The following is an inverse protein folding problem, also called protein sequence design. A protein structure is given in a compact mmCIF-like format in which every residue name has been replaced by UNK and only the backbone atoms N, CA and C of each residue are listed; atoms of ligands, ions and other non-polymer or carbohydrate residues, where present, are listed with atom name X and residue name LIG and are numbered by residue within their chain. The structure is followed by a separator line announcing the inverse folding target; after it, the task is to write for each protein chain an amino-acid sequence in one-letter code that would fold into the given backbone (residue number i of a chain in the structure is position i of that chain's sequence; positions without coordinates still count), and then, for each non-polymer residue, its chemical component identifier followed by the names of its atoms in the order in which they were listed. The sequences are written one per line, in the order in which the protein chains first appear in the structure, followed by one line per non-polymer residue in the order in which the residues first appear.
data_IF_683108398541
#
_entry.id   IF_683108398541
#
_cell.length_a   1.000
_cell.length_b   1.000
_cell.length_c   1.000
_cell.angle_alpha   90.00
_cell.angle_beta   90.00
_cell.angle_gamma   90.00
#
_symmetry.space_group_name_H-M   'P 1'
#
loop_
_entity.id
_entity.type
_entity.pdbx_description
1 polymer ?
#
# COMPACT_ATOMS: atom_id res chain seq x y z
N UNK A 1 1.73 -12.85 -3.56
CA UNK A 1 0.57 -12.07 -3.32
C UNK A 1 -0.83 -13.41 -2.10
N UNK A 2 -0.49 -14.72 -2.70
CA UNK A 2 -1.68 -15.47 -1.89
C UNK A 2 -2.63 -15.22 -2.35
N UNK A 3 -3.55 -14.70 -2.89
CA UNK A 3 -4.90 -14.11 -3.11
C UNK A 3 -5.35 -12.80 -2.47
N UNK A 4 -4.40 -12.37 -1.76
CA UNK A 4 -4.66 -11.08 -1.44
C UNK A 4 -4.98 -9.77 -2.56
N UNK A 5 -6.12 -9.48 -2.18
CA UNK A 5 -6.50 -7.85 -3.16
C UNK A 5 -5.60 -6.92 -3.16
N UNK A 6 -5.06 -6.19 -3.45
CA UNK A 6 -3.73 -5.31 -3.68
C UNK A 6 -4.40 -3.95 -4.04
N UNK A 7 -4.07 -2.72 -3.51
CA UNK A 7 -4.18 -1.32 -3.81
C UNK A 7 -2.78 -1.05 -3.79
N UNK A 8 -2.97 0.11 -4.84
CA UNK A 8 -1.70 0.62 -5.18
C UNK A 8 -1.71 2.06 -4.78
N UNK A 9 -0.80 2.83 -4.93
CA UNK A 9 -0.68 4.21 -4.90
C UNK A 9 0.06 4.67 -5.96
N UNK A 10 -0.01 6.13 -6.48
CA UNK A 10 0.20 6.72 -7.23
C UNK A 10 1.60 6.13 -7.96
N UNK A 11 2.16 6.40 -8.53
CA UNK A 11 4.05 6.47 -9.22
C UNK A 11 4.31 4.63 -8.97
N UNK A 12 5.86 4.79 -8.45
CA UNK A 12 5.99 4.05 -8.75
C UNK A 12 5.66 2.58 -7.89
N UNK A 13 5.05 2.55 -6.88
CA UNK A 13 4.34 1.38 -6.29
C UNK A 13 3.14 0.63 -7.09
N UNK A 14 2.64 1.62 -8.33
CA UNK A 14 1.83 1.03 -9.08
C UNK A 14 2.92 0.38 -10.06
N UNK A 15 3.68 1.00 -10.47
CA UNK A 15 4.57 0.48 -12.00
C UNK A 15 5.28 -0.73 -11.42
N UNK A 16 5.67 -1.14 -10.49
CA UNK A 16 6.07 -1.98 -9.65
C UNK A 16 5.65 -3.22 -8.98
N UNK A 17 4.01 -3.03 -8.66
CA UNK A 17 3.17 -4.11 -8.55
C UNK A 17 2.92 -4.56 -10.29
N UNK A 18 2.70 -3.91 -10.81
CA UNK A 18 2.55 -4.14 -12.27
C UNK A 18 3.54 -4.99 -12.68
N UNK A 19 4.79 -4.80 -12.71
CA UNK A 19 5.97 -5.23 -12.79
C UNK A 19 6.55 -7.14 -12.27
N UNK A 20 5.90 -6.70 -11.16
CA UNK A 20 5.97 -8.05 -10.67
C UNK A 20 4.76 -9.08 -10.67
N UNK A 21 3.81 -8.41 -11.97
CA UNK A 21 2.57 -9.73 -12.28
C UNK A 21 1.30 -8.49 -12.29
N UNK A 22 0.57 -8.61 -12.99
CA UNK A 22 -0.61 -7.87 -13.21
C UNK A 22 -1.89 -9.25 -12.60
N UNK A 23 -2.66 -8.95 -12.05
CA UNK A 23 -4.07 -10.01 -11.74
C UNK A 23 -5.03 -8.93 -11.59
N UNK A 24 -6.16 -9.51 -11.83
CA UNK A 24 -7.07 -9.30 -11.43
C UNK A 24 -7.58 -9.15 -10.02
N UNK A 25 -6.63 -9.27 -9.23
CA UNK A 25 -7.03 -8.92 -7.62
C UNK A 25 -6.09 -7.79 -7.48
N UNK A 26 -5.17 -6.79 -8.50
CA UNK A 26 -4.97 -5.31 -8.38
C UNK A 26 -5.66 -4.56 -8.65
N UNK A 27 -5.94 -3.64 -8.32
CA UNK A 27 -6.58 -2.00 -7.78
C UNK A 27 -5.58 -0.70 -8.22
N UNK A 28 -5.29 -0.44 -9.44
CA UNK A 28 -4.15 0.50 -9.26
C UNK A 28 -4.69 1.65 -9.25
N UNK A 29 -4.66 2.72 -8.05
CA UNK A 29 -5.28 3.80 -7.99
C UNK A 29 -4.62 5.19 -9.03
N UNK A 30 -4.82 5.55 -9.34
CA UNK A 30 -4.47 6.79 -10.44
C UNK A 30 -4.90 7.95 -9.93
N UNK A 31 -3.86 9.27 -9.61
CA UNK A 31 -4.50 10.43 -10.02
C UNK A 31 -5.34 10.49 -8.48
N UNK A 32 -5.10 9.81 -7.31
CA UNK A 32 -5.58 9.98 -6.00
C UNK A 32 -4.56 9.99 -4.74
N UNK A 33 -3.78 10.47 -5.51
CA UNK A 33 -2.40 10.58 -3.79
C UNK A 33 -3.08 10.60 -2.78
N UNK A 34 -2.61 10.06 -1.59
CA UNK A 34 -3.47 10.12 0.01
C UNK A 34 -4.35 9.22 -0.10
N UNK A 35 -4.98 8.53 -1.21
CA UNK A 35 -5.85 8.07 -1.62
C UNK A 35 -6.04 6.01 -1.13
N UNK A 36 -4.41 5.52 -1.14
CA UNK A 36 -4.38 4.18 -1.58
C UNK A 36 -4.78 3.29 0.12
N UNK A 37 -4.45 3.99 0.81
CA UNK A 37 -4.43 2.93 2.36
C UNK A 37 -5.93 3.46 3.42
N UNK A 38 -6.82 4.42 2.53
CA UNK A 38 -7.72 4.57 3.10
C UNK A 38 -9.04 3.70 1.98
N UNK A 39 -8.47 3.27 0.26
CA UNK A 39 -8.99 3.10 -0.53
C UNK A 39 -8.98 1.04 -0.27
N UNK A 40 -7.66 1.02 0.37
CA UNK A 40 -7.35 -0.45 0.77
C UNK A 40 -8.53 -0.55 2.16
N UNK A 41 -8.37 0.58 3.32
CA UNK A 41 -9.00 0.46 4.25
C UNK A 41 -10.66 -0.06 4.38
N UNK A 42 -11.26 0.90 3.41
CA UNK A 42 -12.71 0.46 2.84
C UNK A 42 -12.91 -1.25 2.20
N UNK A 43 -11.95 -1.31 1.43
CA UNK A 43 -11.93 -2.67 0.71
C UNK A 43 -12.05 -3.45 1.81
N UNK A 44 -10.99 -3.55 2.79
CA UNK A 44 -10.50 -4.90 3.67
C UNK A 44 -12.05 -4.73 4.82
N UNK A 45 -12.87 -3.29 5.08
CA UNK A 45 -14.15 -3.24 5.71
C UNK A 45 -15.42 -4.34 4.79
N UNK A 46 -14.93 -3.71 3.56
CA UNK A 46 -16.15 -4.41 2.41
C UNK A 46 -16.00 -5.71 2.38
N UNK A 47 -14.85 -6.76 2.03
CA UNK A 47 -14.14 -7.88 2.17
C UNK A 47 -13.58 -8.40 3.17
N UNK A 48 -14.10 -8.90 4.48
CA UNK A 48 -13.85 -9.14 5.82
C UNK A 48 -12.78 -10.44 5.67
N UNK A 49 -13.26 -11.13 4.85
CA UNK A 49 -12.66 -12.67 4.79
C UNK A 49 -11.64 -12.73 3.61
N UNK A 50 -11.40 -11.45 2.91
CA UNK A 50 -9.91 -11.80 1.63
C UNK A 50 -9.14 -10.48 2.51
N UNK A 51 -7.87 -10.95 2.68
CA UNK A 51 -6.86 -10.17 2.75
C UNK A 51 -6.54 -8.79 1.93
N UNK A 52 -5.98 -7.54 2.28
CA UNK A 52 -6.01 -6.62 1.71
C UNK A 52 -4.62 -6.18 1.72
N UNK A 53 -4.01 -5.85 0.78
CA UNK A 53 -2.36 -5.62 0.66
C UNK A 53 -2.76 -4.09 -0.28
N UNK A 54 -2.16 -2.96 0.97
CA UNK A 54 -1.72 -1.54 0.29
C UNK A 54 -0.49 -1.25 -0.32
N UNK A 55 -0.07 -1.37 -1.12
CA UNK A 55 1.42 -0.77 -1.96
C UNK A 55 1.59 0.68 -1.78
N UNK A 56 2.10 1.53 -1.42
CA UNK A 56 1.89 3.01 -1.42
C UNK A 56 3.40 3.48 -1.17
N UNK A 57 4.06 4.33 -1.17
CA UNK A 57 5.33 5.86 -1.33
C UNK A 57 4.71 6.52 -0.77
N UNK A 58 6.20 6.61 0.57
CA UNK A 58 6.41 7.38 1.21
C UNK A 58 5.67 9.00 1.41
N UNK A 59 5.72 9.54 0.30
CA UNK A 59 5.15 10.91 -0.14
C UNK A 59 3.34 10.90 -0.07
N UNK A 60 2.91 9.09 -0.23
CA UNK A 60 1.72 9.45 -0.74
C UNK A 60 0.78 9.15 1.15
N UNK A 61 1.58 7.90 1.74
CA UNK A 61 1.44 7.97 3.11
C UNK A 61 1.66 9.28 3.44
N UNK A 62 2.45 10.07 3.92
CA UNK A 62 2.26 10.93 4.59
C UNK A 62 1.49 12.26 4.23
N UNK A 63 0.79 12.03 2.67
CA UNK A 63 -0.29 12.94 2.60
C UNK A 63 -1.81 12.59 3.25
N UNK A 64 -1.61 10.67 3.54
CA UNK A 64 -2.62 10.22 4.14
C UNK A 64 -2.34 10.15 5.75
N UNK A 65 -1.49 10.85 6.85
CA UNK A 65 -0.71 10.89 7.99
C UNK A 65 -2.30 10.92 9.10
N UNK A 66 -3.05 11.40 8.56
CA UNK A 66 -4.73 11.50 9.48
C UNK A 66 -5.33 9.98 9.38
N UNK A 67 -5.22 8.79 8.43
CA UNK A 67 -5.62 7.89 7.91
C UNK A 67 -5.04 6.82 8.98
N UNK A 68 -4.24 6.96 9.69
CA UNK A 68 -3.40 5.61 10.21
C UNK A 68 -4.53 6.42 11.75
N UNK A 69 -4.78 7.15 12.01
CA UNK A 69 -5.63 7.21 13.02
C UNK A 69 -7.34 6.57 12.80
N UNK A 70 -7.75 6.34 11.83
CA UNK A 70 -8.83 6.16 11.28
C UNK A 70 -8.86 4.68 11.26
N UNK A 71 -7.78 4.17 10.32
CA UNK A 71 -7.53 3.00 10.61
C UNK A 71 -7.44 2.38 11.44
N UNK A 72 -6.99 2.37 12.50
CA UNK A 72 -6.00 1.94 13.75
C UNK A 72 -7.61 1.99 14.41
N UNK A 73 -8.45 2.94 14.94
CA UNK A 73 -9.29 3.11 15.83
C UNK A 73 -10.63 1.98 14.90
N UNK A 74 -10.75 1.94 13.64
CA UNK A 74 -11.41 0.75 12.97
C UNK A 74 -10.79 -0.54 13.18
N UNK A 75 -9.61 -0.48 13.49
CA UNK A 75 -9.27 -1.96 13.93
C UNK A 75 -8.84 -3.17 12.33
N UNK A 76 -8.72 -2.86 11.50
CA UNK A 76 -9.33 -3.78 10.87
C UNK A 76 -7.79 -5.04 10.58
N UNK A 77 -8.66 -6.46 10.81
CA UNK A 77 -7.43 -7.53 11.01
C UNK A 77 -6.68 -8.28 9.77
N UNK A 78 -7.40 -7.56 8.85
CA UNK A 78 -6.93 -8.21 7.22
C UNK A 78 -6.78 -7.14 6.43
N UNK A 79 -6.08 -6.33 6.79
CA UNK A 79 -5.25 -5.05 5.98
C UNK A 79 -3.83 -4.43 6.11
N UNK A 80 -3.26 -5.02 5.50
CA UNK A 80 -1.37 -4.97 5.57
C UNK A 80 -1.37 -3.25 4.71
N UNK A 81 -0.61 -2.68 4.81
CA UNK A 81 0.10 -1.73 4.62
C UNK A 81 1.97 -1.59 4.01
N UNK A 82 1.81 -1.57 3.07
CA UNK A 82 3.46 -1.71 2.81
C UNK A 82 3.98 0.05 1.83
N UNK A 83 4.79 0.46 2.83
CA UNK A 83 5.26 1.86 2.68
C UNK A 83 6.28 1.47 1.91
N UNK A 84 6.48 1.55 0.85
CA UNK A 84 7.65 1.88 -0.19
C UNK A 84 8.62 3.26 -0.17
N UNK A 85 9.64 3.59 0.79
CA UNK A 85 10.04 4.82 1.10
C UNK A 85 11.39 5.08 0.65
N UNK A 86 11.36 5.81 -0.27
CA UNK A 86 13.12 6.43 -1.20
C UNK A 86 13.11 7.37 -0.60
N UNK A 87 12.40 8.03 0.45
CA UNK A 87 12.70 9.27 0.95
C UNK A 87 12.50 10.62 0.19
N UNK A 88 11.73 10.22 -1.29
CA UNK A 88 11.67 11.27 -2.24
C UNK A 88 10.14 11.85 -2.85
N UNK A 89 9.83 12.42 -3.46
CA UNK A 89 8.89 12.85 -4.63
C UNK A 89 9.19 12.06 -5.75
N UNK A 90 9.74 11.40 -6.07
CA UNK A 90 9.82 10.71 -7.12
C UNK A 90 9.14 11.01 -8.67
N UNK A 91 8.15 11.17 -8.50
CA UNK A 91 6.93 11.74 -9.53
C UNK A 91 6.95 13.46 -10.16
N UNK A 92 7.23 14.37 -8.93
CA UNK A 92 7.66 15.40 -8.96
C UNK A 92 9.31 16.23 -9.06
N UNK A 93 10.07 15.21 -9.31
CA UNK A 93 11.52 15.79 -9.40
C UNK A 93 12.08 15.42 -8.27
N UNK A 94 11.68 14.00 -7.62
CA UNK A 94 13.09 13.91 -6.46
C UNK A 94 12.78 14.85 -5.29
N UNK A 95 12.44 15.34 -5.12
CA UNK A 95 12.57 16.35 -4.00
C UNK A 95 12.32 15.46 -2.71
N UNK A 96 13.12 15.94 -1.79
CA UNK A 96 13.02 15.07 -0.31
C UNK A 96 11.83 15.35 0.43
N UNK A 97 11.58 14.09 0.46
CA UNK A 97 10.45 14.26 1.40
C UNK A 97 10.51 14.08 3.17
N UNK A 98 9.49 14.15 4.13
CA UNK A 98 9.60 14.20 5.70
C UNK A 98 10.18 13.27 5.70
N UNK A 99 9.76 12.02 5.08
CA UNK A 99 10.74 10.85 5.84
C UNK A 99 12.53 10.67 5.97
N UNK A 100 12.95 11.59 4.61
CA UNK A 100 13.91 11.73 4.85
C UNK A 100 14.89 12.51 5.42
N UNK A 101 13.81 13.32 6.36
CA UNK A 101 14.35 14.51 7.78
C UNK A 101 13.62 14.43 9.07
N UNK A 102 13.78 12.71 9.45
CA UNK A 102 13.04 11.94 10.10
C UNK A 102 11.95 11.42 10.89
N UNK A 103 10.97 12.09 9.94
CA UNK A 103 9.55 11.37 10.06
C UNK A 103 9.60 9.99 9.87
N UNK A 104 9.49 8.97 10.97
CA UNK A 104 9.29 7.63 11.43
C UNK A 104 7.83 7.07 10.83
N UNK A 105 7.51 6.30 9.80
CA UNK A 105 5.84 6.33 9.42
C UNK A 105 5.85 5.17 10.57
N UNK A 106 6.76 4.70 10.96
CA UNK A 106 6.59 2.71 11.38
C UNK A 106 6.18 3.61 12.70
N UNK A 107 6.57 4.42 13.53
CA UNK A 107 6.50 4.89 15.12
C UNK A 107 5.52 5.51 14.94
N UNK A 108 4.76 6.65 13.50
CA UNK A 108 3.52 7.13 13.83
C UNK A 108 2.46 6.38 13.85
N UNK A 109 2.21 5.09 13.31
CA UNK A 109 1.51 3.71 12.95
C UNK A 109 1.50 3.38 14.34
N UNK A 110 2.84 2.72 15.08
CA UNK A 110 2.54 2.60 16.52
C UNK A 110 2.20 3.14 17.64
N UNK A 111 2.56 4.39 17.35
CA UNK A 111 1.83 5.37 18.11
C UNK A 111 -0.01 5.47 17.98
N UNK A 112 -0.56 5.69 16.72
CA UNK A 112 -1.82 5.33 15.89
C UNK A 112 -2.82 4.54 17.11
N UNK A 113 -1.59 2.94 17.22
CA UNK A 113 -2.58 1.95 17.71
C UNK A 113 -2.50 1.03 16.47
N UNK A 114 -1.85 0.57 15.31
CA UNK A 114 -1.51 -0.39 14.93
C UNK A 114 -1.21 -2.24 15.20
N UNK A 115 -1.67 -2.72 14.81
CA UNK A 115 -1.36 -4.27 15.43
C UNK A 115 0.30 -4.44 15.48
N UNK A 116 0.48 -4.02 14.32
CA UNK A 116 2.38 -4.72 13.98
C UNK A 116 2.99 -3.60 13.16
N UNK A 117 3.80 -2.83 13.21
CA UNK A 117 4.85 -1.93 12.52
C UNK A 117 6.13 -2.39 13.07
N UNK A 118 6.61 -1.84 11.68
CA UNK A 118 8.58 -1.99 11.38
C UNK A 118 8.95 -1.30 10.11
N UNK A 119 10.24 -0.90 10.77
CA UNK A 119 10.96 -0.69 8.83
C UNK A 119 12.00 -1.49 8.85
N UNK A 120 11.96 -1.81 7.21
CA UNK A 120 12.76 -2.62 7.05
C UNK A 120 13.58 -2.46 5.70
N UNK A 121 15.47 -2.90 6.06
CA UNK A 121 16.21 -2.07 5.06
C UNK A 121 17.27 -3.11 4.58
N UNK A 122 16.60 -4.79 4.53
CA UNK A 122 17.40 -5.43 4.24
C UNK A 122 16.51 -6.26 2.94
N UNK A 123 16.98 -7.55 2.45
CA UNK A 123 16.27 -8.31 1.70
C UNK A 123 15.72 -9.57 2.70
N UNK A 124 16.84 -9.97 3.67
CA UNK A 124 16.28 -10.58 4.30
C UNK A 124 15.23 -10.52 5.34
N UNK A 125 15.04 -9.24 5.64
CA UNK A 125 13.97 -8.12 6.67
C UNK A 125 12.77 -9.03 5.16
N UNK A 126 12.93 -8.44 4.46
CA UNK A 126 11.69 -8.37 3.57
C UNK A 126 11.02 -9.42 3.65
N UNK A 127 12.08 -10.79 3.39
CA UNK A 127 11.69 -12.58 3.31
C UNK A 127 11.13 -12.80 4.51
N UNK A 128 11.31 -12.27 5.66
CA UNK A 128 11.13 -12.55 6.57
C UNK A 128 9.68 -12.25 6.79
N UNK A 129 9.50 -10.55 6.53
CA UNK A 129 7.89 -9.93 6.21
C UNK A 129 7.27 -11.10 5.55
N UNK A 130 7.34 -11.68 4.23
CA UNK A 130 6.85 -12.29 3.17
C UNK A 130 6.12 -13.25 4.33
N UNK A 131 7.07 -14.00 4.81
CA UNK A 131 6.10 -15.46 6.37
C UNK A 131 5.23 -14.42 7.17
N UNK A 132 5.70 -13.65 7.60
CA UNK A 132 5.08 -13.21 8.90
C UNK A 132 3.32 -12.47 7.67
N UNK A 133 3.59 -11.99 7.01
CA UNK A 133 2.06 -11.34 6.30
C UNK A 133 1.28 -13.17 5.99
N UNK A 134 1.55 -13.91 5.93
CA UNK A 134 0.67 -15.25 5.71
C UNK A 134 0.25 -15.66 7.35
N UNK A 135 0.34 -14.74 8.37
CA UNK A 135 0.16 -15.40 9.67
C UNK A 135 -1.04 -14.46 10.49
N UNK A 136 -2.26 -14.63 10.58
CA UNK A 136 -3.35 -13.82 10.85
C UNK A 136 -3.46 -13.06 11.85
N UNK A 137 -3.08 -11.61 11.62
CA UNK A 137 -2.85 -10.49 12.46
C UNK A 137 -4.40 -10.07 13.77
N UNK A 138 -3.97 -9.27 14.48
CA UNK A 138 -4.78 -8.90 15.62
C UNK A 138 -5.21 -7.82 15.16
N UNK A 139 -5.28 -6.73 14.42
CA UNK A 139 -5.31 -5.58 13.98
C UNK A 139 -4.60 -5.54 12.55
N UNK A 140 -4.76 -3.94 12.12
CA UNK A 140 -3.63 -3.68 10.69
C UNK A 140 -2.52 -3.32 11.29
N UNK A 141 -1.89 -3.65 9.69
CA UNK A 141 -0.50 -3.59 10.17
C UNK A 141 0.66 -2.76 9.07
N UNK A 142 1.71 -1.94 9.45
CA UNK A 142 2.11 -0.88 8.39
C UNK A 142 3.63 -1.63 8.66
N UNK A 143 3.95 -1.62 7.66
CA UNK A 143 5.31 -1.66 7.31
C UNK A 143 6.60 -0.83 6.39
N UNK A 144 7.12 -0.05 6.82
CA UNK A 144 8.25 0.67 5.79
C UNK A 144 9.45 -0.08 5.53
N UNK A 145 9.35 -0.33 4.16
CA UNK A 145 10.47 -0.63 2.97
C UNK A 145 11.72 0.53 2.45
N UNK A 146 12.62 0.20 3.19
CA UNK A 146 13.43 1.67 2.40
C UNK A 146 13.95 0.92 1.00
N UNK A 147 14.07 2.20 0.35
CA UNK A 147 14.57 1.55 -1.01
C UNK A 147 15.11 2.50 -0.85
N UNK A 148 15.92 2.58 -2.56
CA UNK A 148 16.79 3.42 -2.93
C UNK A 148 15.88 4.28 -3.63
N UNK A 149 16.41 5.79 -3.91
CA UNK A 149 15.78 7.05 -4.19
C UNK A 149 16.61 6.95 -5.77
N UNK A 150 16.03 6.20 -6.79
CA UNK A 150 15.84 5.65 -8.06
C UNK A 150 14.34 6.06 -8.94
N UNK A 151 14.76 6.00 -10.41
CA UNK A 151 13.73 5.80 -11.30
C UNK A 151 14.17 4.61 -12.05
N UNK A 152 13.49 3.70 -11.76
CA UNK A 152 13.22 2.32 -12.76
C UNK A 152 12.59 2.30 -13.56
N UNK A 153 12.98 1.54 -14.92
CA UNK A 153 11.90 1.48 -15.76
C UNK A 153 10.06 1.21 -15.62
N UNK A 154 9.66 2.04 -16.07
CA UNK A 154 7.85 2.13 -15.89
C UNK A 154 7.14 1.28 -16.47
N UNK A 155 6.89 0.20 -15.89
CA UNK A 155 6.13 -1.12 -16.17
C UNK A 155 4.31 -0.03 -15.97
N UNK A 156 3.64 0.20 -17.10
CA UNK A 156 2.40 0.55 -16.94
C UNK A 156 1.02 -0.25 -16.92
N UNK A 157 0.51 -0.09 -15.69
CA UNK A 157 -0.92 -1.00 -15.22
C UNK A 157 -1.64 0.06 -16.65
N UNK A 158 -3.35 -0.69 -16.78
CA UNK A 158 -3.99 -0.05 -17.12
C UNK A 158 -4.43 1.43 -16.94
N UNK A 159 -4.59 2.29 -17.12
CA UNK A 159 -4.72 3.59 -17.30
C UNK A 159 -6.28 4.11 -16.71
N UNK A 160 -6.91 3.78 -17.81
CA UNK A 160 -8.67 4.08 -17.84
C UNK A 160 -9.29 3.30 -16.43
N UNK A 161 -9.75 4.35 -15.16
CA UNK A 161 -10.31 4.23 -14.02
C UNK A 161 -11.33 3.34 -14.04
N UNK A 162 -12.49 3.51 -14.73
CA UNK A 162 -13.66 2.76 -15.10
C UNK A 162 -13.75 1.33 -15.76
N UNK A 163 -12.56 1.07 -16.37
CA UNK A 163 -12.36 -0.06 -17.24
C UNK A 163 -11.34 -0.88 -16.01
N UNK A 164 -10.82 0.13 -15.32
CA UNK A 164 -10.05 -0.76 -14.14
C UNK A 164 -10.70 -1.23 -12.65
N UNK A 165 -12.18 -0.41 -12.39
CA UNK A 165 -13.13 -0.61 -11.70
C UNK A 165 -14.08 -1.74 -12.15
N UNK A 166 -14.18 -1.81 -12.63
CA UNK A 166 -15.00 -2.46 -13.50
C UNK A 166 -14.40 -3.94 -13.62
N UNK A 167 -13.14 -4.28 -13.99
CA UNK A 167 -11.87 -5.75 -13.90
C UNK A 167 -12.35 -6.13 -12.23
N UNK A 168 -11.86 -5.30 -11.46
CA UNK A 168 -11.61 -5.41 -10.34
C UNK A 168 -13.16 -5.83 -9.57
N UNK A 169 -14.17 -5.25 -9.96
CA UNK A 169 -15.74 -5.58 -9.52
C UNK A 169 -16.05 -6.80 -9.80
N UNK A 170 -15.70 -7.05 -11.05
CA UNK A 170 -16.15 -8.11 -11.73
C UNK A 170 -15.39 -9.80 -11.10
N UNK A 171 -13.87 -9.47 -11.16
CA UNK A 171 -13.21 -10.36 -10.30
C UNK A 171 -13.80 -10.52 -8.61
N UNK A 172 -14.18 -9.79 -7.81
CA UNK A 172 -15.13 -10.13 -6.65
C UNK A 172 -16.66 -10.66 -6.87
N UNK A 173 -16.91 -10.49 -7.94
CA UNK A 173 -18.49 -11.12 -8.44
C UNK A 173 -19.43 -10.36 -8.36
N UNK A 174 -19.17 -9.30 -8.31
CA UNK A 174 -19.86 -7.54 -8.23
C UNK A 174 -20.26 -7.04 -9.45
N UNK A 175 -21.37 -6.75 -9.76
CA UNK A 175 -21.97 -6.07 -10.90
C UNK A 175 -21.02 -4.99 -11.30
N UNK A 176 -20.69 -4.97 -12.72
CA UNK A 176 -19.84 -3.56 -13.16
C UNK A 176 -20.15 -2.36 -13.80
N UNK A 177 -21.86 -1.74 -13.69
CA UNK A 177 -22.51 -0.62 -13.84
C UNK A 177 -22.15 0.01 -13.36
#
# INVERSE_FOLDING_TARGET
RNGALVVTGLGSPSYDVHAAGDTADNYYLWGAMGGAALTGFGLAQAQPEKRVMVVTGDGEMLMAFGAMATIAVAGPRNLDIIVLDNEHFGETGMQASHTGRGIALDKVAAASGFAETDELQTLEEVDMLATRLQQPAIGPRLYVLKIKAENLARSLPLRDGVAMKNRFRAHLGLDTC
#
